data_IF_594424465435
#
_entry.id   IF_594424465435
#
_cell.length_a   1.000
_cell.length_b   1.000
_cell.length_c   1.000
_cell.angle_alpha   90.00
_cell.angle_beta   90.00
_cell.angle_gamma   90.00
#
_symmetry.space_group_name_H-M   'P 1'
#
loop_
_entity.id
_entity.type
_entity.pdbx_description
1 polymer ?
#
# COMPACT_ATOMS: atom_id res chain seq x y z
N UNK A 1 24.21 14.54 10.10
CA UNK A 1 22.44 14.25 10.73
C UNK A 1 21.95 13.94 9.59
N UNK A 2 21.24 12.77 9.73
CA UNK A 2 20.45 11.84 8.61
C UNK A 2 19.33 12.58 8.38
N UNK A 3 18.97 12.86 7.07
CA UNK A 3 18.24 13.60 5.96
C UNK A 3 16.74 12.99 5.78
N UNK A 4 15.97 12.74 6.82
CA UNK A 4 14.53 11.99 6.43
C UNK A 4 13.50 12.59 5.77
N UNK A 5 12.87 12.10 4.66
CA UNK A 5 11.87 12.38 4.43
C UNK A 5 10.08 11.65 4.69
N UNK A 6 9.16 12.06 5.43
CA UNK A 6 8.48 12.10 5.90
C UNK A 6 7.06 12.11 4.36
N UNK A 7 6.76 11.14 3.63
CA UNK A 7 6.18 11.35 2.37
C UNK A 7 4.61 10.92 2.05
N UNK A 8 3.78 11.61 1.81
CA UNK A 8 2.48 11.91 1.97
C UNK A 8 1.99 11.64 0.41
N UNK A 9 0.79 10.82 0.13
CA UNK A 9 -0.19 11.23 -0.93
C UNK A 9 -0.41 12.55 -1.72
N UNK A 10 -0.02 13.29 -2.88
CA UNK A 10 -0.50 14.35 -3.36
C UNK A 10 -1.65 14.99 -3.17
N UNK A 11 -2.80 13.59 -2.85
CA UNK A 11 -4.14 13.92 -3.30
C UNK A 11 -4.78 13.94 -1.77
N UNK A 12 -3.98 13.84 -0.70
CA UNK A 12 -4.89 13.40 0.62
C UNK A 12 -5.25 14.68 1.45
N UNK A 13 -6.78 14.62 1.89
CA UNK A 13 -7.21 15.50 2.36
C UNK A 13 -7.54 15.18 3.81
N UNK A 14 -6.98 13.98 4.13
CA UNK A 14 -7.84 13.58 5.57
C UNK A 14 -6.72 14.17 6.81
N UNK A 15 -7.64 14.74 7.59
CA UNK A 15 -6.63 15.86 8.32
C UNK A 15 -5.94 14.73 9.42
N UNK A 16 -6.39 13.66 9.51
CA UNK A 16 -5.75 12.88 10.86
C UNK A 16 -4.75 12.40 9.80
N UNK A 17 -4.21 12.06 9.01
CA UNK A 17 -3.32 11.16 8.07
C UNK A 17 -1.76 12.71 8.01
N UNK A 18 -2.49 14.03 7.65
CA UNK A 18 -1.92 15.00 7.97
C UNK A 18 -0.92 15.24 9.28
N UNK A 19 -1.83 15.07 10.24
CA UNK A 19 -1.57 15.40 11.88
C UNK A 19 -0.33 13.95 11.75
N UNK A 20 -0.32 12.88 11.29
CA UNK A 20 0.22 11.74 11.83
C UNK A 20 1.74 12.33 11.41
N UNK A 21 1.81 12.57 9.91
CA UNK A 21 2.82 13.17 8.99
C UNK A 21 3.71 14.16 9.88
N UNK A 22 2.86 15.09 10.26
CA UNK A 22 3.39 16.20 11.27
C UNK A 22 3.87 15.45 12.54
N UNK A 23 3.22 14.72 13.11
CA UNK A 23 3.77 13.97 14.22
C UNK A 23 5.40 12.91 14.37
N UNK A 24 4.90 12.83 13.28
CA UNK A 24 6.17 11.77 13.01
C UNK A 24 7.90 12.76 12.91
N UNK A 25 7.24 13.78 11.84
CA UNK A 25 8.43 14.60 11.24
C UNK A 25 8.83 15.53 12.71
N UNK A 26 8.13 16.31 13.95
CA UNK A 26 8.49 16.64 15.25
C UNK A 26 9.10 15.88 15.76
N UNK A 27 8.97 14.27 16.20
CA UNK A 27 9.92 13.40 16.96
C UNK A 27 10.79 12.82 16.17
N UNK A 28 11.12 13.01 14.87
CA UNK A 28 12.02 12.52 14.02
C UNK A 28 13.51 13.82 14.13
N UNK A 29 12.46 15.27 14.26
CA UNK A 29 13.59 16.59 14.48
C UNK A 29 14.05 16.65 15.87
N UNK A 30 13.16 15.96 16.89
CA UNK A 30 13.51 16.23 18.19
C UNK A 30 14.66 14.91 18.97
N UNK A 31 14.68 14.21 17.39
CA UNK A 31 15.80 12.88 18.13
C UNK A 31 17.19 13.42 16.86
N UNK A 32 17.63 14.58 16.56
CA UNK A 32 18.22 14.93 15.64
C UNK A 32 18.43 14.70 14.20
N UNK A 33 17.11 14.39 13.70
CA UNK A 33 17.02 14.43 12.72
C UNK A 33 16.52 14.84 11.37
N UNK A 34 17.42 15.91 10.65
CA UNK A 34 16.72 16.81 9.47
C UNK A 34 15.54 16.12 8.76
N UNK A 35 14.27 16.12 9.13
CA UNK A 35 13.06 15.82 8.85
C UNK A 35 12.30 16.76 8.07
N UNK A 36 11.81 16.57 6.78
CA UNK A 36 11.26 17.06 5.68
C UNK A 36 9.71 16.23 5.56
N UNK A 37 8.80 16.97 5.67
CA UNK A 37 7.56 16.74 4.93
C UNK A 37 7.02 16.81 3.29
N UNK A 38 6.92 15.54 2.51
CA UNK A 38 6.87 16.19 1.07
C UNK A 38 5.63 15.26 0.82
N UNK A 39 5.16 15.54 -0.41
CA UNK A 39 4.32 15.38 -1.31
C UNK A 39 4.69 14.26 -2.80
N UNK A 40 3.98 13.36 -2.70
CA UNK A 40 4.59 12.73 -4.11
C UNK A 40 4.68 13.21 -4.92
N UNK A 41 3.33 14.43 -5.48
CA UNK A 41 3.61 14.94 -6.65
C UNK A 41 4.39 15.73 -6.48
N UNK A 42 5.36 16.13 -5.43
CA UNK A 42 6.55 17.63 -5.19
C UNK A 42 7.86 16.79 -5.21
N UNK A 43 7.95 15.46 -5.35
CA UNK A 43 8.72 14.54 -4.83
C UNK A 43 9.28 13.85 -6.35
N UNK A 44 9.83 14.17 -6.66
CA UNK A 44 9.74 13.85 -8.70
C UNK A 44 10.90 12.55 -8.06
N UNK A 45 10.65 11.25 -8.70
CA UNK A 45 11.31 10.03 -9.08
C UNK A 45 11.41 9.78 -10.94
N UNK A 46 12.64 9.46 -11.33
CA UNK A 46 12.26 9.84 -13.14
C UNK A 46 13.46 8.23 -13.26
N UNK A 47 13.34 7.68 -14.31
CA UNK A 47 14.19 6.92 -14.87
C UNK A 47 14.63 7.59 -16.14
N UNK A 48 15.57 7.70 -16.06
CA UNK A 48 17.03 8.64 -16.82
C UNK A 48 17.95 8.46 -17.52
N UNK A 49 18.26 8.31 -18.65
CA UNK A 49 19.60 7.29 -18.56
C UNK A 49 19.87 5.79 -18.57
N UNK A 50 18.63 5.21 -18.30
CA UNK A 50 18.98 3.86 -17.33
C UNK A 50 19.11 3.63 -16.12
N UNK A 51 18.50 4.91 -15.49
CA UNK A 51 19.26 5.11 -13.56
C UNK A 51 17.61 5.53 -13.62
N UNK A 52 17.60 5.54 -12.04
CA UNK A 52 16.87 6.38 -11.31
C UNK A 52 17.60 7.11 -10.86
N UNK A 53 17.07 8.59 -10.85
CA UNK A 53 17.39 10.27 -10.54
C UNK A 53 16.37 10.24 -9.50
N UNK A 54 16.41 11.25 -8.60
CA UNK A 54 15.89 11.67 -7.45
C UNK A 54 16.60 13.20 -7.60
N UNK A 55 14.93 14.18 -7.14
CA UNK A 55 15.07 15.46 -7.58
C UNK A 55 15.24 15.54 -5.70
N UNK A 56 15.37 15.39 -5.10
CA UNK A 56 15.34 15.55 -3.94
C UNK A 56 16.34 14.17 -2.93
N UNK A 57 17.88 13.79 -2.64
CA UNK A 57 18.36 13.25 -1.96
C UNK A 57 18.27 12.90 -0.38
N UNK A 58 17.79 11.96 -0.26
CA UNK A 58 17.66 12.02 1.19
C UNK A 58 18.33 10.41 2.15
N UNK A 59 18.68 10.33 3.08
CA UNK A 59 19.07 9.18 3.95
C UNK A 59 17.76 7.73 4.45
N UNK A 60 16.53 8.59 4.11
CA UNK A 60 15.49 7.46 4.31
C UNK A 60 14.15 8.14 3.94
N UNK A 61 13.04 7.46 3.98
CA UNK A 61 11.65 7.70 3.75
C UNK A 61 10.82 7.05 4.27
N UNK A 62 10.23 7.90 5.34
CA UNK A 62 8.36 7.26 5.85
C UNK A 62 7.86 7.52 4.97
N UNK A 63 7.28 6.29 4.47
CA UNK A 63 6.34 6.08 3.73
C UNK A 63 4.81 6.11 3.61
N UNK A 64 4.48 7.33 3.87
CA UNK A 64 2.58 6.83 4.00
C UNK A 64 1.63 7.23 2.46
N UNK A 65 2.07 6.43 2.21
CA UNK A 65 1.49 5.97 0.24
C UNK A 65 1.61 4.55 -0.04
N UNK A 66 0.62 4.23 -1.53
CA UNK A 66 0.60 3.38 -1.90
C UNK A 66 0.94 3.05 -2.79
N UNK A 67 1.60 4.48 -3.21
CA UNK A 67 1.95 4.56 -5.07
C UNK A 67 3.66 3.54 -4.87
N UNK A 68 2.86 2.37 -5.70
CA UNK A 68 4.23 1.41 -6.08
C UNK A 68 5.28 1.39 -6.73
N UNK A 69 4.69 2.39 -7.48
CA UNK A 69 6.12 3.44 -8.64
C UNK A 69 6.87 3.93 -8.18
N UNK A 70 6.62 4.80 -7.31
CA UNK A 70 7.52 5.45 -6.61
C UNK A 70 8.33 4.89 -5.59
N UNK A 71 7.75 3.92 -4.37
CA UNK A 71 8.13 3.51 -3.69
C UNK A 71 9.10 2.57 -4.44
N UNK A 72 9.14 1.72 -5.20
CA UNK A 72 10.34 0.77 -5.65
C UNK A 72 11.18 1.77 -6.64
N UNK A 73 10.82 2.98 -6.98
CA UNK A 73 12.04 3.68 -7.92
C UNK A 73 12.75 4.40 -6.48
N UNK A 74 12.13 4.28 -5.33
CA UNK A 74 12.89 4.93 -4.25
C UNK A 74 14.13 3.84 -3.92
N UNK A 75 13.53 2.67 -3.84
CA UNK A 75 14.36 1.52 -3.11
C UNK A 75 15.41 0.96 -4.10
N UNK A 76 15.27 1.31 -5.50
CA UNK A 76 15.94 0.70 -6.72
C UNK A 76 17.53 1.96 -6.26
N UNK A 77 17.03 3.33 -5.98
CA UNK A 77 17.57 4.48 -5.92
C UNK A 77 18.60 4.60 -5.03
N UNK A 78 18.39 3.15 -4.18
CA UNK A 78 19.19 2.70 -2.49
C UNK A 78 18.51 3.41 -1.24
N UNK A 79 17.48 4.03 -1.54
CA UNK A 79 16.70 4.75 -0.59
C UNK A 79 16.58 4.00 0.82
N UNK A 80 16.08 3.83 1.35
CA UNK A 80 15.40 2.94 2.24
C UNK A 80 14.20 3.57 3.22
N UNK A 81 13.40 2.51 2.45
CA UNK A 81 12.07 3.04 3.02
C UNK A 81 11.79 2.08 4.00
N UNK A 82 10.75 3.05 5.89
CA UNK A 82 9.42 2.56 6.08
C UNK A 82 8.10 2.86 5.70
N UNK A 83 7.22 2.28 5.47
CA UNK A 83 7.85 0.30 5.04
C UNK A 83 8.33 -0.03 3.52
N UNK A 84 8.71 -1.08 3.61
CA UNK A 84 9.11 -1.29 2.17
C UNK A 84 8.28 -1.61 1.34
N UNK A 85 8.64 -1.36 -0.14
CA UNK A 85 7.88 -1.56 -1.24
C UNK A 85 6.84 -2.51 -1.19
N UNK A 86 7.83 -4.21 -1.05
CA UNK A 86 7.38 -5.15 -0.98
C UNK A 86 6.12 -5.42 0.26
N UNK A 87 6.21 -4.80 1.30
CA UNK A 87 5.40 -4.87 2.67
C UNK A 87 4.47 -4.14 2.18
N UNK A 88 4.38 -2.93 1.80
CA UNK A 88 2.98 -2.38 1.38
C UNK A 88 2.30 -3.08 0.27
N UNK A 89 3.22 -3.44 -0.83
CA UNK A 89 2.17 -4.45 -1.73
C UNK A 89 1.35 -5.35 -0.90
N UNK A 90 2.18 -6.24 -0.10
CA UNK A 90 1.49 -7.57 0.05
C UNK A 90 0.37 -7.23 1.37
N UNK A 91 0.66 -6.04 1.83
CA UNK A 91 -0.64 -5.50 2.66
C UNK A 91 -1.86 -4.81 1.83
N UNK A 92 -1.50 -4.03 1.10
CA UNK A 92 -2.63 -3.46 0.03
C UNK A 92 -3.84 -3.82 -0.68
N UNK A 93 -3.36 -5.23 -1.37
CA UNK A 93 -4.28 -6.22 -1.53
C UNK A 93 -4.30 -7.42 -0.57
N UNK A 94 -5.78 -7.80 -0.12
CA UNK A 94 -6.55 -8.35 0.72
C UNK A 94 -6.45 -10.01 0.25
N UNK A 95 -6.27 -10.22 -1.05
CA UNK A 95 -5.87 -11.67 -1.52
C UNK A 95 -4.27 -11.93 -1.22
N UNK A 96 -3.64 -11.08 -1.62
CA UNK A 96 -1.76 -10.82 -1.72
C UNK A 96 -1.48 -11.21 -0.23
N UNK A 97 -1.94 -10.44 0.83
CA UNK A 97 -2.14 -10.46 2.23
C UNK A 97 -2.41 -12.30 2.74
N UNK A 98 -3.09 -12.87 2.32
CA UNK A 98 -3.72 -14.00 2.68
C UNK A 98 -2.47 -14.84 2.19
N UNK A 99 -2.48 -14.84 0.69
CA UNK A 99 -1.20 -15.92 -0.07
C UNK A 99 0.10 -15.99 0.78
N UNK A 100 0.46 -14.60 1.26
CA UNK A 100 1.87 -14.23 1.80
C UNK A 100 1.67 -14.87 3.17
N UNK A 101 0.49 -14.99 3.89
CA UNK A 101 0.22 -15.04 5.06
C UNK A 101 -0.01 -16.83 5.33
N UNK A 102 0.13 -17.45 4.07
CA UNK A 102 -0.51 -19.19 4.42
C UNK A 102 0.64 -19.79 4.32
N UNK A 103 0.34 -20.55 5.43
CA UNK A 103 1.60 -21.26 5.51
C UNK A 103 2.48 -21.17 6.79
N UNK A 104 2.07 -20.31 7.30
CA UNK A 104 2.90 -19.33 8.87
C UNK A 104 2.15 -19.44 10.19
N UNK A 105 0.85 -20.81 9.95
CA UNK A 105 0.75 -21.24 11.54
C UNK A 105 -0.61 -20.14 12.19
N UNK A 106 -0.70 -19.34 11.31
CA UNK A 106 -1.82 -17.89 11.50
C UNK A 106 -3.44 -18.78 10.96
N UNK A 107 -4.42 -18.21 11.79
CA UNK A 107 -5.81 -18.71 11.18
C UNK A 107 -6.05 -17.69 10.72
N UNK A 108 -6.19 -18.20 9.39
CA UNK A 108 -6.97 -17.18 8.26
C UNK A 108 -8.15 -17.47 7.77
N UNK A 109 -9.20 -17.19 7.91
CA UNK A 109 -10.74 -17.24 7.45
C UNK A 109 -10.63 -18.59 5.75
N UNK A 110 -11.17 -19.29 5.22
CA UNK A 110 -11.41 -20.01 3.77
C UNK A 110 -11.61 -18.78 2.95
N UNK A 111 -11.09 -18.53 1.95
CA UNK A 111 -11.22 -17.41 1.25
C UNK A 111 -10.68 -18.13 -0.20
N UNK A 112 -11.19 -17.27 -0.61
CA UNK A 112 -11.40 -17.64 -2.45
C UNK A 112 -11.24 -16.64 -3.31
N UNK A 113 -10.69 -15.98 -4.22
CA UNK A 113 -10.23 -15.05 -4.91
C UNK A 113 -11.08 -15.39 -6.42
N UNK A 114 -11.92 -14.15 -6.34
CA UNK A 114 -12.99 -14.30 -7.81
C UNK A 114 -11.91 -14.35 -8.58
N UNK A 115 -12.17 -14.45 -9.91
CA UNK A 115 -11.60 -14.51 -11.49
C UNK A 115 -11.31 -13.15 -11.41
N UNK A 116 -10.19 -12.55 -12.12
CA UNK A 116 -9.94 -11.73 -13.14
C UNK A 116 -10.63 -10.96 -13.67
N UNK A 117 -11.56 -9.55 -13.91
CA UNK A 117 -12.46 -9.50 -15.18
C UNK A 117 -11.99 -8.22 -15.58
N UNK A 118 -11.72 -8.03 -16.79
CA UNK A 118 -11.27 -6.81 -17.69
C UNK A 118 -12.80 -6.10 -18.14
N UNK A 119 -13.94 -6.03 -17.84
CA UNK A 119 -15.12 -5.41 -18.34
C UNK A 119 -15.50 -5.04 -16.84
N UNK A 120 -15.84 -3.65 -16.49
CA UNK A 120 -16.36 -2.97 -15.73
C UNK A 120 -17.99 -3.73 -15.53
N UNK A 121 -18.88 -3.69 -16.67
CA UNK A 121 -20.34 -4.16 -17.32
C UNK A 121 -20.13 -5.90 -16.97
N UNK A 122 -19.51 -6.28 -16.70
CA UNK A 122 -20.09 -8.11 -16.67
C UNK A 122 -20.40 -8.70 -15.43
N UNK A 123 -21.46 -9.03 -15.81
CA UNK A 123 -21.86 -9.90 -14.74
C UNK A 123 -21.47 -11.11 -14.01
N UNK A 124 -21.52 -11.18 -12.94
CA UNK A 124 -20.71 -12.59 -12.06
C UNK A 124 -21.81 -13.51 -12.33
N UNK A 125 -20.72 -14.38 -13.12
CA UNK A 125 -21.58 -15.97 -13.43
C UNK A 125 -22.41 -16.71 -12.24
N UNK A 126 -23.52 -17.22 -12.62
CA UNK A 126 -24.03 -18.17 -11.39
C UNK A 126 -23.67 -19.45 -11.07
N UNK A 127 -22.72 -20.02 -12.18
CA UNK A 127 -21.77 -21.28 -11.33
C UNK A 127 -20.71 -21.01 -10.68
N UNK A 128 -19.81 -19.58 -10.62
CA UNK A 128 -18.68 -19.35 -10.11
C UNK A 128 -19.43 -18.71 -8.56
N UNK A 129 -20.98 -18.80 -8.51
CA UNK A 129 -21.33 -17.74 -6.83
C UNK A 129 -21.71 -19.58 -6.46
N UNK A 130 -22.51 -20.13 -7.04
CA UNK A 130 -22.83 -21.38 -6.20
C UNK A 130 -21.14 -22.39 -6.20
N UNK A 131 -20.47 -22.58 -7.05
CA UNK A 131 -19.16 -22.91 -6.48
C UNK A 131 -18.46 -22.81 -4.98
N UNK A 132 -18.61 -20.91 -5.06
CA UNK A 132 -18.30 -20.48 -3.70
C UNK A 132 -18.78 -20.70 -2.22
N UNK A 133 -19.89 -21.07 -3.17
CA UNK A 133 -21.22 -21.16 -1.85
C UNK A 133 -21.24 -22.89 -1.19
N UNK A 134 -20.89 -23.59 -2.40
CA UNK A 134 -20.75 -24.56 -2.13
C UNK A 134 -19.31 -25.51 -1.40
N UNK A 135 -18.03 -24.41 -1.60
CA UNK A 135 -17.26 -24.78 -0.72
C UNK A 135 -16.61 -24.02 0.83
N UNK A 136 -17.14 -22.56 0.68
CA UNK A 136 -17.70 -22.05 1.84
C UNK A 136 -18.47 -22.18 2.83
N UNK A 137 -19.79 -22.06 2.43
CA UNK A 137 -20.81 -22.23 2.97
C UNK A 137 -21.60 -20.83 3.11
N UNK A 138 -22.88 -20.34 3.70
CA UNK A 138 -22.92 -19.22 3.81
C UNK A 138 -23.46 -18.76 5.35
N UNK A 139 -23.87 -17.70 5.81
CA UNK A 139 -23.45 -16.30 4.88
C UNK A 139 -21.77 -16.36 4.66
N UNK A 140 -21.78 -15.22 3.36
CA UNK A 140 -20.00 -15.30 2.94
C UNK A 140 -19.80 -13.86 2.96
N UNK A 141 -19.01 -13.22 3.16
CA UNK A 141 -18.63 -11.96 3.21
C UNK A 141 -17.65 -11.52 1.41
N UNK A 142 -18.25 -10.89 1.24
CA UNK A 142 -17.70 -10.57 -0.43
C UNK A 142 -16.76 -9.34 0.03
N UNK A 143 -14.97 -8.88 -0.25
CA UNK A 143 -14.53 -7.82 -0.12
C UNK A 143 -13.72 -7.31 -1.53
N UNK A 144 -13.70 -6.46 -1.82
CA UNK A 144 -12.80 -5.82 -2.74
C UNK A 144 -11.45 -5.88 -2.16
N UNK A 145 -10.35 -6.59 -3.23
CA UNK A 145 -9.15 -6.88 -3.25
C UNK A 145 -8.28 -5.68 -2.49
N UNK A 146 -8.78 -4.19 -2.88
CA UNK A 146 -8.37 -3.00 -2.41
C UNK A 146 -9.04 -1.88 -2.04
N UNK A 147 -9.08 -1.58 -0.76
CA UNK A 147 -10.08 -0.61 -0.29
C UNK A 147 -9.48 -0.58 0.76
N UNK A 148 -9.73 0.21 1.82
CA UNK A 148 -9.58 0.84 3.46
C UNK A 148 -11.00 1.47 4.13
N UNK A 149 -10.75 0.91 5.58
CA UNK A 149 -12.10 1.39 5.73
C UNK A 149 -13.24 0.55 5.81
N UNK A 150 -13.12 -0.66 5.50
CA UNK A 150 -14.58 -1.52 5.05
C UNK A 150 -15.20 -0.83 3.86
N UNK A 151 -14.74 -0.01 2.97
CA UNK A 151 -15.19 0.16 1.77
C UNK A 151 -15.42 -0.92 1.33
N UNK A 152 -16.49 -1.35 0.44
CA UNK A 152 -16.12 -2.53 -0.63
C UNK A 152 -16.59 -3.84 -0.53
N UNK A 153 -16.83 -4.00 1.23
CA UNK A 153 -17.23 -5.01 1.74
C UNK A 153 -18.78 -5.02 2.00
N UNK A 154 -19.08 -6.32 1.95
CA UNK A 154 -20.69 -7.02 1.64
C UNK A 154 -20.57 -8.14 2.02
N UNK A 155 -22.03 -8.46 2.80
CA UNK A 155 -22.31 -9.90 3.26
C UNK A 155 -23.65 -10.38 1.80
#
# INVERSE_FOLDING_TARGET
>A
MPKVIVLVNAYIRAPAMLRQAERIAEELRARGAQCLIRRNGGFLCAVEGGNISLAEPCDCVVYLDKDKYLSHMLEKAGVRLFDSAAAVEACDDKMTTYISLAGHGLHLPDTLPAPLCYYADAAVREEYVRAVGERLGYPLVAKKSFGSWGDGVRL
#
